data_IF_816780459767
#
_entry.id   IF_816780459767
#
_cell.length_a   1.000
_cell.length_b   1.000
_cell.length_c   1.000
_cell.angle_alpha   90.00
_cell.angle_beta   90.00
_cell.angle_gamma   90.00
#
_symmetry.space_group_name_H-M   'P 1'
#
loop_
_entity.id
_entity.type
_entity.pdbx_description
1 polymer ?
#
# COMPACT_ATOMS: atom_id res chain seq x y z
N UNK A 1 10.57 -11.10 37.41
CA UNK A 1 11.55 -10.00 35.95
C UNK A 1 11.06 -10.66 34.45
N UNK A 2 11.13 -12.12 34.54
CA UNK A 2 10.71 -12.77 33.01
C UNK A 2 9.35 -12.71 32.74
N UNK A 3 8.14 -12.49 33.87
CA UNK A 3 7.01 -12.64 33.52
C UNK A 3 6.43 -11.60 33.11
N UNK A 4 6.60 -10.24 33.84
CA UNK A 4 6.46 -8.99 33.53
C UNK A 4 6.80 -8.73 31.87
N UNK A 5 7.90 -8.89 31.57
CA UNK A 5 8.70 -8.66 30.08
C UNK A 5 7.78 -9.54 29.27
N UNK A 6 7.17 -10.81 29.65
CA UNK A 6 6.02 -11.52 28.74
C UNK A 6 4.90 -10.97 28.72
N UNK A 7 4.09 -10.04 29.80
CA UNK A 7 3.23 -9.34 29.58
C UNK A 7 3.04 -7.95 28.39
N UNK A 8 4.34 -7.56 28.76
CA UNK A 8 4.52 -6.32 28.08
C UNK A 8 4.75 -6.51 26.96
N UNK A 9 5.89 -7.28 26.40
CA UNK A 9 5.54 -8.19 24.19
C UNK A 9 4.26 -8.53 24.25
N UNK A 10 3.30 -9.41 24.83
CA UNK A 10 2.00 -9.30 24.45
C UNK A 10 1.10 -7.90 23.90
N UNK A 11 1.09 -7.49 25.33
CA UNK A 11 1.05 -6.09 25.20
C UNK A 11 0.98 -4.99 23.72
N UNK A 12 2.50 -5.21 23.37
CA UNK A 12 3.14 -4.45 22.42
C UNK A 12 2.61 -5.06 21.08
N UNK A 13 2.65 -6.54 21.20
CA UNK A 13 2.01 -7.54 19.68
C UNK A 13 0.67 -6.87 19.71
N UNK A 14 -0.50 -7.04 20.90
CA UNK A 14 -1.83 -7.23 20.89
C UNK A 14 -2.22 -5.61 20.02
N UNK A 15 -1.30 -4.10 20.53
CA UNK A 15 -1.27 -3.33 20.23
C UNK A 15 -1.25 -3.17 18.80
N UNK A 16 -0.34 -3.91 18.29
CA UNK A 16 0.54 -3.61 16.99
C UNK A 16 -1.04 -3.79 16.18
N UNK A 17 -1.68 -5.60 16.73
CA UNK A 17 -2.74 -5.75 15.77
C UNK A 17 -4.01 -5.34 15.30
N UNK A 18 -3.61 -3.61 16.28
CA UNK A 18 -5.22 -2.98 15.77
C UNK A 18 -5.27 -1.78 14.78
N UNK A 19 -4.31 -2.42 14.24
CA UNK A 19 -4.04 -0.73 12.75
C UNK A 19 -5.04 -1.06 11.88
N UNK A 20 -5.92 -0.25 11.71
CA UNK A 20 -6.72 -0.58 10.41
C UNK A 20 -5.58 -0.41 9.25
N UNK A 21 -4.86 -0.81 8.81
CA UNK A 21 -4.31 -1.34 7.43
C UNK A 21 -5.44 -1.29 6.49
N UNK A 22 -4.66 -0.11 5.10
CA UNK A 22 -5.64 -0.19 4.01
C UNK A 22 -6.16 -2.21 3.85
N UNK A 23 -7.33 -2.12 3.63
CA UNK A 23 -7.63 -4.06 2.62
C UNK A 23 -7.57 -3.82 1.10
N UNK A 24 -7.70 -5.00 0.32
CA UNK A 24 -7.41 -4.37 -1.08
C UNK A 24 -7.88 -4.19 -1.65
N UNK A 25 -9.32 -3.94 -1.56
CA UNK A 25 -10.47 -3.10 -1.86
C UNK A 25 -9.70 -1.49 -1.76
N UNK A 26 -9.13 -0.80 -0.63
CA UNK A 26 -8.47 0.58 -0.41
C UNK A 26 -8.01 0.65 -1.88
N UNK A 27 -6.70 -0.81 -1.83
CA UNK A 27 -5.53 -0.39 -3.31
C UNK A 27 -6.06 -0.31 -4.07
N UNK A 28 -7.28 -1.01 -4.60
CA UNK A 28 -7.76 -1.23 -5.57
C UNK A 28 -8.49 -0.12 -6.29
N UNK A 29 -8.92 0.84 -5.50
CA UNK A 29 -9.39 2.47 -5.29
C UNK A 29 -8.22 2.85 -5.52
N UNK A 30 -7.25 3.05 -5.03
CA UNK A 30 -6.56 4.30 -5.07
C UNK A 30 -5.93 3.89 -6.63
N UNK A 31 -5.27 2.76 -6.83
CA UNK A 31 -4.04 2.54 -8.06
C UNK A 31 -5.38 2.72 -8.99
N UNK A 32 -6.51 2.97 -8.92
CA UNK A 32 -7.70 3.27 -9.88
C UNK A 32 -8.01 4.50 -10.39
N UNK A 33 -8.12 5.11 -9.21
CA UNK A 33 -7.90 6.78 -8.92
C UNK A 33 -6.31 7.20 -9.68
N UNK A 34 -5.08 6.45 -9.14
CA UNK A 34 -4.02 6.95 -9.61
C UNK A 34 -3.69 7.12 -10.71
N UNK A 35 -4.60 5.97 -11.73
CA UNK A 35 -4.49 5.52 -12.82
C UNK A 35 -5.47 6.28 -14.25
N UNK A 36 -6.67 6.89 -13.33
CA UNK A 36 -7.94 7.84 -14.23
C UNK A 36 -7.50 9.40 -13.72
N UNK A 37 -7.17 9.81 -14.03
CA UNK A 37 -7.04 11.57 -13.89
C UNK A 37 -8.10 12.20 -14.33
N UNK A 38 -9.20 12.01 -14.01
CA UNK A 38 -10.38 12.49 -14.05
C UNK A 38 -11.99 11.74 -12.59
N UNK A 39 -12.85 11.88 -12.37
CA UNK A 39 -13.70 11.65 -11.78
C UNK A 39 -14.40 10.06 -12.16
N UNK A 40 -14.33 9.37 -11.65
CA UNK A 40 -14.81 7.93 -12.17
C UNK A 40 -16.47 8.24 -12.61
N UNK A 41 -17.35 9.46 -12.13
CA UNK A 41 -18.71 9.65 -12.42
C UNK A 41 -18.63 10.72 -13.87
N UNK A 42 -17.76 11.16 -14.07
CA UNK A 42 -17.46 12.50 -15.62
C UNK A 42 -16.76 11.43 -16.42
N UNK A 43 -16.08 10.38 -16.06
CA UNK A 43 -15.33 9.25 -17.16
C UNK A 43 -16.73 8.38 -17.47
N UNK A 44 -17.98 8.05 -16.66
CA UNK A 44 -18.99 7.21 -17.17
C UNK A 44 -20.11 8.43 -17.39
N UNK A 45 -20.04 9.91 -17.57
CA UNK A 45 -20.96 10.67 -18.18
C UNK A 45 -22.18 10.50 -16.97
N UNK A 46 -22.38 10.24 -15.69
CA UNK A 46 -23.37 10.23 -14.65
C UNK A 46 -22.91 11.16 -13.36
N UNK A 47 -24.12 11.38 -13.29
CA UNK A 47 -23.74 12.52 -11.65
C UNK A 47 -23.64 11.71 -10.17
N UNK A 48 -22.98 12.09 -9.59
CA UNK A 48 -22.14 11.75 -7.89
C UNK A 48 -23.19 10.55 -7.37
N UNK A 49 -24.63 11.53 -7.57
CA UNK A 49 -25.87 10.72 -6.90
C UNK A 49 -26.55 9.59 -7.76
N UNK A 50 -25.86 9.17 -9.15
CA UNK A 50 -26.85 8.16 -10.06
C UNK A 50 -27.00 6.79 -8.87
N UNK A 51 -27.68 6.03 -9.61
CA UNK A 51 -27.59 5.18 -9.36
C UNK A 51 -27.36 3.79 -9.77
N UNK A 52 -27.09 2.37 -9.35
CA UNK A 52 -26.67 1.23 -9.66
C UNK A 52 -27.04 1.18 -11.20
N UNK A 53 -28.38 1.30 -11.46
CA UNK A 53 -28.65 0.79 -13.19
C UNK A 53 -28.51 2.14 -13.96
N UNK A 54 -28.50 3.46 -13.82
CA UNK A 54 -27.37 4.32 -14.48
C UNK A 54 -26.28 3.97 -14.87
N UNK A 55 -25.21 3.39 -13.43
CA UNK A 55 -23.64 3.47 -13.97
C UNK A 55 -24.12 1.97 -14.95
N UNK A 56 -24.36 1.36 -14.63
CA UNK A 56 -24.60 -0.12 -15.71
C UNK A 56 -24.66 0.23 -17.08
N UNK A 57 -25.87 1.19 -17.30
CA UNK A 57 -26.35 1.76 -18.56
C UNK A 57 -25.53 2.63 -19.10
N UNK A 58 -24.55 3.05 -18.49
CA UNK A 58 -24.09 4.44 -18.98
C UNK A 58 -22.63 3.48 -19.49
N UNK A 59 -22.00 2.85 -18.38
CA UNK A 59 -20.73 1.69 -18.98
C UNK A 59 -21.22 0.74 -20.03
N UNK A 60 -22.13 -0.41 -20.38
CA UNK A 60 -22.52 -0.70 -21.44
C UNK A 60 -22.58 0.53 -22.74
N UNK A 61 -23.22 1.34 -22.81
CA UNK A 61 -23.10 2.73 -23.74
C UNK A 61 -21.66 2.79 -23.78
N UNK A 62 -20.88 3.24 -22.94
CA UNK A 62 -19.57 3.40 -23.17
C UNK A 62 -18.66 1.93 -23.82
N UNK A 63 -18.61 0.55 -23.16
CA UNK A 63 -18.23 -0.26 -23.64
C UNK A 63 -18.36 -0.95 -25.32
N UNK A 64 -19.47 -0.22 -25.46
CA UNK A 64 -19.96 -0.65 -27.23
C UNK A 64 -19.19 0.73 -28.14
N UNK A 65 -18.67 1.77 -27.25
CA UNK A 65 -17.97 2.75 -27.75
C UNK A 65 -16.06 2.27 -28.05
N UNK A 66 -15.76 2.09 -26.78
CA UNK A 66 -14.45 2.23 -26.91
C UNK A 66 -14.03 0.19 -26.72
N UNK A 67 -15.16 -0.66 -27.19
CA UNK A 67 -14.43 -1.76 -27.43
C UNK A 67 -13.18 -2.03 -28.22
N UNK A 68 -11.82 -2.84 -27.77
CA UNK A 68 -10.64 -2.37 -28.50
C UNK A 68 -10.69 -3.13 -29.91
N UNK A 69 -11.81 -4.17 -30.55
CA UNK A 69 -11.93 -4.61 -31.34
C UNK A 69 -12.29 -3.43 -32.69
N UNK A 70 -13.28 -2.17 -32.13
CA UNK A 70 -13.35 -1.15 -32.95
C UNK A 70 -12.96 0.40 -32.74
N UNK A 71 -12.11 0.08 -32.01
CA UNK A 71 -11.62 1.54 -31.71
C UNK A 71 -10.11 1.34 -32.06
N UNK A 72 -9.75 1.89 -32.53
CA UNK A 72 -8.00 1.85 -33.39
C UNK A 72 -6.66 2.67 -32.49
N UNK A 73 -7.97 3.45 -32.00
CA UNK A 73 -6.98 4.19 -31.05
C UNK A 73 -5.48 3.41 -30.43
N UNK A 74 -4.49 4.12 -30.41
CA UNK A 74 -3.21 3.50 -29.54
C UNK A 74 -3.68 3.51 -28.07
N UNK A 75 -4.47 3.82 -27.20
CA UNK A 75 -4.69 4.02 -25.83
C UNK A 75 -5.87 3.43 -25.91
N UNK A 76 -6.45 2.21 -26.80
CA UNK A 76 -8.01 1.99 -26.70
C UNK A 76 -7.70 0.90 -25.38
N UNK A 77 -6.62 0.11 -25.71
CA UNK A 77 -6.55 -0.63 -24.41
C UNK A 77 -7.00 -0.41 -22.95
N UNK A 78 -6.16 0.47 -23.27
CA UNK A 78 -6.05 1.51 -21.73
C UNK A 78 -6.86 1.84 -21.33
N UNK A 79 -7.94 2.66 -22.22
CA UNK A 79 -9.38 3.35 -21.89
C UNK A 79 -10.15 2.56 -21.83
N UNK A 80 -9.88 1.20 -22.46
CA UNK A 80 -11.11 0.27 -21.90
C UNK A 80 -10.58 -0.44 -20.40
N UNK A 81 -9.58 -0.70 -20.09
CA UNK A 81 -9.26 -0.94 -18.60
C UNK A 81 -9.71 -0.35 -18.29
N UNK A 82 -9.72 0.96 -18.21
CA UNK A 82 -9.89 1.79 -17.29
C UNK A 82 -11.39 1.88 -17.05
N UNK A 83 -11.99 2.00 -18.06
CA UNK A 83 -13.54 1.94 -18.05
C UNK A 83 -14.12 1.02 -17.34
N UNK A 84 -13.17 -0.13 -17.32
CA UNK A 84 -14.05 -2.07 -16.78
C UNK A 84 -13.59 -1.64 -14.97
N UNK A 85 -12.49 -0.96 -14.70
CA UNK A 85 -12.04 -1.06 -14.12
C UNK A 85 -12.61 0.36 -12.81
N UNK A 86 -12.87 1.06 -13.24
CA UNK A 86 -14.22 2.17 -12.84
C UNK A 86 -14.98 1.80 -12.61
N UNK A 87 -16.56 0.59 -13.67
CA UNK A 87 -17.49 0.09 -13.06
C UNK A 87 -17.58 -0.75 -12.41
N UNK A 88 -16.54 -2.07 -12.15
CA UNK A 88 -15.90 -2.63 -10.87
C UNK A 88 -16.34 -1.78 -9.50
N UNK A 89 -15.53 -0.57 -9.38
CA UNK A 89 -15.41 0.25 -7.86
C UNK A 89 -17.05 0.74 -8.07
N UNK A 90 -17.13 1.45 -9.38
CA UNK A 90 -18.69 2.17 -8.86
C UNK A 90 -19.86 1.29 -8.70
N UNK A 91 -19.60 -0.39 -8.92
CA UNK A 91 -20.61 -1.33 -8.96
C UNK A 91 -20.73 -1.57 -7.06
N UNK A 92 -19.56 -1.82 -6.60
CA UNK A 92 -19.99 -2.09 -5.18
C UNK A 92 -20.12 -0.61 -4.24
N UNK A 93 -20.95 -1.39 -3.55
CA UNK A 93 -21.30 0.00 -2.38
C UNK A 93 -19.93 0.71 -1.82
N UNK A 94 -19.46 -0.89 -1.41
CA UNK A 94 -18.16 -0.28 -0.53
C UNK A 94 -17.14 0.37 -0.96
N UNK A 95 -16.61 -0.21 -2.40
CA UNK A 95 -15.59 0.50 -3.24
C UNK A 95 -15.75 2.32 -3.03
N UNK A 96 -17.23 2.37 -3.91
CA UNK A 96 -17.69 3.54 -3.69
C UNK A 96 -17.86 4.41 -3.13
N UNK A 97 -17.89 3.97 -1.98
CA UNK A 97 -17.71 4.75 -0.44
C UNK A 97 -16.19 5.28 -0.29
N UNK A 98 -14.91 4.28 -0.47
CA UNK A 98 -13.93 4.37 -0.38
C UNK A 98 -13.55 5.55 -1.42
N UNK A 99 -14.39 5.00 -2.82
CA UNK A 99 -13.85 6.12 -3.96
C UNK A 99 -14.28 7.74 -2.97
N UNK A 100 -15.54 7.69 -2.47
CA UNK A 100 -15.88 8.52 -2.36
C UNK A 100 -15.34 9.41 -1.36
N UNK A 101 -14.68 8.87 -0.26
CA UNK A 101 -13.52 9.23 0.72
C UNK A 101 -12.50 9.98 0.08
N UNK A 102 -11.99 9.06 -0.93
CA UNK A 102 -10.79 9.72 -1.53
C UNK A 102 -11.19 11.27 -2.54
N UNK A 103 -12.17 11.20 -2.68
CA UNK A 103 -12.68 12.63 -3.47
C UNK A 103 -12.73 13.42 -2.36
N UNK A 104 -13.03 13.74 -1.36
CA UNK A 104 -12.98 14.18 -0.47
C UNK A 104 -11.98 14.72 0.51
N UNK A 105 -11.02 14.26 0.62
CA UNK A 105 -9.72 13.50 1.77
C UNK A 105 -8.76 14.09 0.68
N UNK A 106 -8.61 13.56 -0.46
CA UNK A 106 -7.62 13.49 -1.91
C UNK A 106 -7.25 11.71 -1.23
N UNK A 107 -6.24 11.46 -2.38
CA UNK A 107 -5.45 10.00 -2.25
C UNK A 107 -4.41 10.16 -1.13
N UNK A 108 -4.22 9.05 -0.45
CA UNK A 108 -3.15 9.28 0.63
C UNK A 108 -1.82 9.05 -0.62
N UNK A 109 -1.18 10.00 0.77
CA UNK A 109 0.75 10.49 0.18
C UNK A 109 1.57 9.60 0.76
N UNK A 110 1.13 8.30 1.01
CA UNK A 110 2.32 7.13 1.76
C UNK A 110 3.14 6.75 1.16
N UNK A 111 3.27 6.85 -0.71
CA UNK A 111 3.86 6.91 -1.61
C UNK A 111 5.08 7.92 -1.44
N UNK A 112 4.79 8.76 -1.41
CA UNK A 112 5.42 10.63 -1.17
C UNK A 112 6.31 10.50 -0.67
N UNK A 113 7.98 10.78 -1.13
CA UNK A 113 9.33 11.00 -0.15
C UNK A 113 8.61 12.47 0.76
N UNK A 114 7.87 13.00 0.28
CA UNK A 114 7.62 14.59 1.00
C UNK A 114 6.28 13.76 2.05
N UNK A 115 5.87 12.99 2.21
CA UNK A 115 5.09 12.63 3.57
C UNK A 115 6.07 12.14 4.36
N UNK A 116 6.70 11.43 4.39
CA UNK A 116 7.75 11.00 5.80
C UNK A 116 8.46 12.49 6.16
N UNK A 117 9.22 13.26 5.05
CA UNK A 117 9.61 14.11 5.35
C UNK A 117 8.71 15.02 6.40
N UNK A 118 7.63 15.11 5.78
CA UNK A 118 6.47 16.12 6.68
C UNK A 118 6.24 15.39 8.38
N UNK A 119 6.19 14.26 8.00
CA UNK A 119 6.02 13.48 9.53
C UNK A 119 6.92 13.70 10.21
N UNK A 120 8.35 13.59 9.48
CA UNK A 120 9.85 13.59 10.40
C UNK A 120 9.58 14.91 10.91
N UNK A 121 8.86 15.90 10.52
CA UNK A 121 9.72 17.50 11.05
C UNK A 121 8.80 17.54 12.13
N UNK A 122 7.84 17.20 12.12
CA UNK A 122 6.31 17.02 13.06
C UNK A 122 7.00 16.33 14.22
N UNK A 123 7.72 15.39 14.28
CA UNK A 123 8.03 14.58 15.47
C UNK A 123 8.80 15.01 16.48
N UNK A 124 8.48 14.59 17.72
CA UNK A 124 9.24 14.91 18.86
C UNK A 124 10.54 14.55 19.12
N UNK A 125 11.37 14.93 19.70
CA UNK A 125 12.55 14.28 20.40
C UNK A 125 12.67 12.96 20.72
N UNK A 126 11.02 12.34 21.34
CA UNK A 126 11.04 10.93 21.78
C UNK A 126 10.54 10.09 20.65
N UNK A 127 10.17 10.61 19.75
CA UNK A 127 9.80 9.41 18.47
C UNK A 127 11.16 9.57 17.26
N UNK A 128 11.74 10.86 17.39
CA UNK A 128 12.65 10.35 16.37
C UNK A 128 14.09 9.61 17.40
N UNK A 129 14.39 9.58 18.89
CA UNK A 129 14.74 9.14 19.92
C UNK A 129 14.62 7.23 19.60
N UNK A 130 13.44 7.26 19.19
CA UNK A 130 12.83 5.17 19.08
C UNK A 130 13.32 5.21 18.21
N UNK A 131 13.01 5.65 16.49
CA UNK A 131 13.74 5.49 15.61
C UNK A 131 15.31 5.08 15.17
N UNK A 132 15.62 5.78 16.07
CA UNK A 132 17.67 6.31 16.26
C UNK A 132 18.07 5.18 17.11
N UNK A 133 17.26 4.27 17.80
CA UNK A 133 17.39 3.33 18.78
C UNK A 133 17.18 1.93 17.90
N UNK A 134 15.84 1.77 17.06
CA UNK A 134 15.93 1.15 16.34
C UNK A 134 16.69 0.70 15.19
N UNK A 135 17.48 1.33 14.73
CA UNK A 135 18.28 1.94 13.35
C UNK A 135 19.62 1.18 14.04
N UNK A 136 20.21 1.71 15.18
CA UNK A 136 21.21 1.66 16.06
C UNK A 136 21.64 -0.06 16.51
N UNK A 137 20.42 -0.44 16.88
CA UNK A 137 20.25 -1.81 17.21
C UNK A 137 20.24 -2.93 16.30
N UNK A 138 19.56 -2.39 15.16
CA UNK A 138 19.56 -3.22 13.79
C UNK A 138 21.15 -3.16 13.42
N UNK A 139 21.66 -2.27 13.34
CA UNK A 139 23.15 -1.74 13.24
C UNK A 139 23.96 -2.61 14.03
N UNK A 140 23.71 -2.59 15.23
CA UNK A 140 24.60 -3.64 16.10
C UNK A 140 24.09 -5.14 15.81
N UNK A 141 23.24 -5.49 15.84
CA UNK A 141 23.38 -6.84 15.59
C UNK A 141 23.75 -7.91 14.33
N UNK A 142 23.52 -6.96 13.36
CA UNK A 142 24.38 -6.77 11.96
C UNK A 142 25.91 -7.05 11.97
N UNK A 143 26.86 -6.39 12.91
CA UNK A 143 27.73 -6.33 13.31
C UNK A 143 28.10 -7.81 13.77
N UNK A 144 27.50 -7.88 14.85
CA UNK A 144 27.60 -9.26 15.71
C UNK A 144 27.27 -10.55 14.63
N UNK A 145 26.27 -10.60 14.43
CA UNK A 145 26.23 -11.68 13.01
C UNK A 145 27.76 -11.63 11.89
N UNK A 146 27.95 -10.32 11.54
CA UNK A 146 29.15 -10.45 10.68
C UNK A 146 30.71 -11.21 11.63
N UNK A 147 31.09 -10.75 12.63
CA UNK A 147 32.01 -11.26 13.56
C UNK A 147 31.33 -12.54 13.94
N UNK A 148 29.90 -13.53 13.93
CA UNK A 148 30.08 -14.54 14.30
C UNK A 148 30.21 -15.22 12.99
N UNK A 149 29.81 -14.74 11.67
CA UNK A 149 30.11 -15.62 10.53
C UNK A 149 31.89 -15.40 10.33
N UNK A 150 32.54 -14.13 10.85
CA UNK A 150 34.02 -14.73 10.46
C UNK A 150 34.25 -15.75 11.59
N UNK A 151 33.72 -15.91 12.73
CA UNK A 151 34.71 -16.73 13.48
C UNK A 151 34.66 -17.93 13.11
N UNK A 152 32.97 -18.66 12.69
CA UNK A 152 32.80 -19.82 11.98
C UNK A 152 33.83 -20.02 11.44
N UNK A 153 33.84 -19.68 9.64
CA UNK A 153 34.67 -19.67 8.87
C UNK A 153 36.24 -19.93 9.35
N UNK A 154 36.57 -19.40 10.28
CA UNK A 154 37.82 -19.66 10.52
C UNK A 154 37.71 -21.03 11.72
N UNK A 155 36.93 -21.23 11.91
CA UNK A 155 36.98 -22.62 13.10
C UNK A 155 36.85 -23.71 12.03
N UNK A 156 36.05 -24.00 10.82
CA UNK A 156 36.07 -24.76 9.99
C UNK A 156 37.36 -25.04 9.15
N UNK A 157 38.02 -23.91 8.85
CA UNK A 157 39.58 -24.27 8.36
C UNK A 157 40.23 -24.72 9.16
N UNK A 158 40.02 -24.28 10.63
CA UNK A 158 41.23 -25.01 11.36
C UNK A 158 41.12 -26.65 11.62
N UNK A 159 39.47 -26.75 11.68
CA UNK A 159 39.10 -28.06 12.03
C UNK A 159 39.45 -28.54 10.42
N UNK A 160 39.33 -28.34 9.25
CA UNK A 160 40.10 -29.15 7.66
C UNK A 160 41.42 -29.13 7.60
N UNK A 161 42.24 -28.32 8.06
CA UNK A 161 43.20 -28.46 8.45
C UNK A 161 44.05 -29.31 9.37
N UNK A 162 43.46 -29.54 10.57
CA UNK A 162 43.96 -30.58 11.08
C UNK A 162 43.44 -31.66 11.25
N UNK A 163 42.30 -32.20 10.16
CA UNK A 163 41.48 -33.46 9.61
C UNK A 163 42.68 -33.86 8.74
N UNK A 164 43.64 -33.75 8.20
CA UNK A 164 44.40 -33.92 7.19
C UNK A 164 45.69 -34.09 7.50
#
# INVERSE_FOLDING_TARGET
MALTMRCVIVLLCVSILSVAAWDDDDLEVFDAVDEVNQSFYELLGVPQDASQQEIKTAFKKLTLKLHPDKNDAPDADMQFRNLVSVHNILKDPGKREKYNEVLKNGLPNWRSAVYYYRHVRKMGLAEGSIIIFIIVTFGQYAIGWAAYVEKRYTAEQILTTRGK
#
